data_IF_583529065044
#
_entry.id   IF_583529065044
#
_cell.length_a   1.000
_cell.length_b   1.000
_cell.length_c   1.000
_cell.angle_alpha   90.00
_cell.angle_beta   90.00
_cell.angle_gamma   90.00
#
_symmetry.space_group_name_H-M   'P 1'
#
loop_
_entity.id
_entity.type
_entity.pdbx_description
1 polymer ?
#
# COMPACT_ATOMS: atom_id res chain seq x y z
N UNK A 1 -64.55 12.74 -11.02
CA UNK A 1 -63.98 13.86 -11.35
C UNK A 1 -63.25 14.39 -10.72
N UNK A 2 -61.68 14.33 -10.15
CA UNK A 2 -60.61 14.52 -11.36
C UNK A 2 -60.20 15.66 -11.43
N UNK A 3 -59.41 16.27 -10.59
CA UNK A 3 -58.52 17.09 -10.60
C UNK A 3 -57.48 17.52 -9.99
N UNK A 4 -56.27 16.59 -10.04
CA UNK A 4 -54.81 16.49 -9.51
C UNK A 4 -53.84 17.86 -9.96
N UNK A 5 -53.47 18.53 -9.03
CA UNK A 5 -52.42 20.00 -9.06
C UNK A 5 -51.03 18.86 -8.49
N UNK A 6 -50.72 18.55 -8.95
CA UNK A 6 -48.84 18.51 -8.54
C UNK A 6 -47.92 19.73 -9.20
N UNK A 7 -47.48 20.84 -8.34
CA UNK A 7 -46.89 21.32 -8.20
C UNK A 7 -45.17 20.88 -8.20
N UNK A 8 -44.95 20.30 -9.25
CA UNK A 8 -43.36 19.94 -9.27
C UNK A 8 -42.55 21.27 -9.25
N UNK A 9 -41.96 21.53 -8.78
CA UNK A 9 -41.56 22.93 -8.32
C UNK A 9 -39.90 22.29 -8.84
N UNK A 10 -39.46 22.49 -9.87
CA UNK A 10 -37.71 21.78 -10.64
C UNK A 10 -36.98 22.86 -9.99
N UNK A 11 -36.23 21.83 -8.76
CA UNK A 11 -35.09 22.77 -8.43
C UNK A 11 -33.55 22.64 -9.54
N UNK A 12 -33.59 23.72 -10.43
CA UNK A 12 -32.34 23.53 -11.12
C UNK A 12 -31.22 24.87 -10.64
N UNK A 13 -30.07 24.12 -10.43
CA UNK A 13 -28.38 25.46 -10.25
C UNK A 13 -28.31 25.62 -9.04
N UNK A 14 -27.00 24.71 -9.07
CA UNK A 14 -25.72 25.39 -9.00
C UNK A 14 -24.63 24.04 -8.67
N UNK A 15 -23.99 23.28 -9.77
CA UNK A 15 -23.05 22.73 -9.67
C UNK A 15 -21.78 23.75 -9.69
N UNK A 16 -21.32 23.50 -8.38
CA UNK A 16 -19.72 24.33 -8.15
C UNK A 16 -19.09 23.87 -9.43
N UNK A 17 -18.13 24.35 -10.46
CA UNK A 17 -16.98 24.06 -10.96
C UNK A 17 -15.95 23.87 -9.72
N UNK A 18 -15.53 22.10 -9.38
CA UNK A 18 -14.15 21.59 -9.10
C UNK A 18 -13.26 22.10 -9.70
N UNK A 19 -12.89 23.70 -10.18
CA UNK A 19 -11.17 23.57 -10.41
C UNK A 19 -10.43 22.73 -9.72
N UNK A 20 -10.06 21.84 -10.93
CA UNK A 20 -8.47 20.98 -10.44
C UNK A 20 -7.51 22.01 -10.02
N UNK A 21 -6.99 21.76 -8.89
CA UNK A 21 -5.65 22.90 -8.50
C UNK A 21 -4.87 22.25 -9.62
N UNK A 22 -4.00 23.33 -9.99
CA UNK A 22 -3.19 23.55 -11.02
C UNK A 22 -1.53 23.31 -10.35
N UNK A 23 -1.07 21.92 -11.49
CA UNK A 23 0.02 21.35 -10.75
C UNK A 23 1.34 22.54 -10.49
N UNK A 24 0.72 23.93 -10.96
CA UNK A 24 1.47 24.95 -10.81
C UNK A 24 1.13 25.74 -9.15
N UNK A 25 -0.29 25.64 -8.74
CA UNK A 25 -0.34 25.88 -7.23
C UNK A 25 -0.05 25.19 -6.45
N UNK A 26 -0.03 23.31 -7.08
CA UNK A 26 0.79 22.18 -6.39
C UNK A 26 2.03 22.66 -5.48
N UNK A 27 2.67 22.72 -6.81
CA UNK A 27 4.39 23.33 -6.55
C UNK A 27 4.39 24.47 -5.90
N UNK A 28 3.94 25.47 -6.35
CA UNK A 28 4.26 26.95 -5.59
C UNK A 28 3.50 26.69 -3.72
N UNK A 29 2.50 25.60 -3.42
CA UNK A 29 1.69 25.33 -2.31
C UNK A 29 3.33 24.18 -1.19
N UNK A 30 4.34 23.43 -2.06
CA UNK A 30 4.84 22.47 -1.74
C UNK A 30 6.25 23.39 -1.63
N UNK A 31 6.28 24.53 -2.56
CA UNK A 31 7.83 25.21 -2.44
C UNK A 31 7.50 26.11 -1.25
N UNK A 32 6.50 26.40 -1.01
CA UNK A 32 6.23 27.83 0.68
C UNK A 32 5.76 26.58 1.46
N UNK A 33 5.78 25.51 1.28
CA UNK A 33 5.71 24.35 2.79
C UNK A 33 7.50 24.11 3.01
N UNK A 34 8.38 23.63 2.43
CA UNK A 34 8.99 23.70 2.33
C UNK A 34 10.18 24.83 2.82
N UNK A 35 10.02 26.33 2.52
CA UNK A 35 10.32 27.35 2.93
C UNK A 35 10.24 27.82 4.37
N UNK A 36 8.72 27.23 4.93
CA UNK A 36 8.21 27.41 6.26
C UNK A 36 8.69 26.65 6.96
N UNK A 37 9.33 25.08 6.43
CA UNK A 37 10.30 24.50 7.70
C UNK A 37 11.73 24.46 7.73
N UNK A 38 11.86 25.68 8.86
CA UNK A 38 12.81 26.22 9.27
C UNK A 38 14.28 25.27 9.59
N UNK A 39 13.51 24.23 10.58
CA UNK A 39 14.31 23.38 11.81
C UNK A 39 14.79 22.15 10.20
N UNK A 40 15.93 21.94 10.55
CA UNK A 40 16.58 20.68 9.80
C UNK A 40 16.45 19.30 10.73
N UNK A 41 15.84 18.33 10.06
CA UNK A 41 15.20 17.12 10.76
C UNK A 41 16.49 16.54 11.06
N UNK A 42 16.26 16.37 12.26
CA UNK A 42 17.52 15.00 12.95
C UNK A 42 18.62 14.59 12.27
N UNK A 43 19.47 14.86 12.02
CA UNK A 43 20.43 13.88 11.32
C UNK A 43 21.05 12.89 12.18
N UNK A 44 20.26 11.91 12.39
CA UNK A 44 21.02 10.30 13.03
C UNK A 44 21.75 9.40 12.06
N UNK A 45 23.44 9.70 12.42
CA UNK A 45 24.65 8.86 11.54
C UNK A 45 24.89 7.89 12.46
N UNK A 46 26.08 7.57 12.36
CA UNK A 46 26.63 5.67 12.77
C UNK A 46 26.63 6.57 13.96
N UNK A 47 26.94 7.50 14.46
CA UNK A 47 27.92 7.90 15.82
C UNK A 47 27.16 8.33 16.90
N UNK A 48 25.43 8.13 16.14
CA UNK A 48 24.25 8.50 17.03
C UNK A 48 23.26 7.03 17.47
N UNK A 49 24.35 5.99 17.16
CA UNK A 49 24.27 4.63 17.46
C UNK A 49 24.60 4.45 18.74
N UNK A 50 24.11 3.95 19.71
CA UNK A 50 24.60 3.76 21.09
C UNK A 50 24.83 2.58 21.16
N UNK A 51 25.92 1.84 21.70
CA UNK A 51 26.44 0.52 21.49
C UNK A 51 25.26 -0.25 21.93
N UNK A 52 24.92 -1.22 21.02
CA UNK A 52 23.65 -2.09 21.15
C UNK A 52 24.16 -3.42 22.10
N UNK A 53 23.52 -3.42 23.31
CA UNK A 53 24.03 -4.21 24.10
C UNK A 53 23.99 -5.71 23.31
N UNK A 54 24.79 -6.81 23.34
CA UNK A 54 25.24 -8.22 22.74
C UNK A 54 23.91 -8.37 22.86
N UNK A 55 23.51 -9.51 21.70
CA UNK A 55 22.19 -10.39 21.76
C UNK A 55 22.20 -11.47 22.83
N UNK A 56 21.46 -11.72 23.91
CA UNK A 56 21.41 -12.49 24.67
C UNK A 56 21.59 -13.88 23.58
N UNK A 57 22.48 -14.83 24.09
CA UNK A 57 22.82 -16.23 23.76
C UNK A 57 21.49 -16.48 23.28
N UNK A 58 21.28 -17.04 22.25
CA UNK A 58 20.49 -18.08 21.52
C UNK A 58 20.43 -19.33 22.32
N UNK A 59 19.32 -19.91 22.93
CA UNK A 59 19.44 -21.05 23.97
C UNK A 59 19.37 -21.68 23.09
N UNK A 60 19.82 -23.10 22.69
CA UNK A 60 20.10 -24.51 22.10
C UNK A 60 18.27 -24.63 22.27
N UNK A 61 17.78 -25.37 20.87
CA UNK A 61 16.30 -26.17 21.36
C UNK A 61 16.62 -27.64 21.87
N UNK A 62 15.67 -27.70 22.97
CA UNK A 62 15.50 -28.88 23.82
C UNK A 62 16.51 -28.87 25.50
N UNK A 63 15.84 -28.01 26.26
CA UNK A 63 15.68 -28.88 27.69
C UNK A 63 15.03 -27.92 28.70
N UNK A 64 13.51 -28.80 28.54
CA UNK A 64 12.79 -28.48 29.27
C UNK A 64 12.99 -29.17 30.76
N UNK A 65 13.00 -28.06 31.75
CA UNK A 65 13.11 -28.65 32.66
C UNK A 65 12.14 -28.91 33.80
N UNK A 66 11.59 -29.92 34.66
CA UNK A 66 10.20 -30.16 34.44
C UNK A 66 10.01 -28.72 35.92
N UNK A 67 8.72 -28.84 35.73
CA UNK A 67 7.86 -27.68 36.88
C UNK A 67 7.29 -28.83 37.94
N UNK A 68 7.43 -27.83 39.19
CA UNK A 68 6.92 -28.12 40.54
C UNK A 68 5.27 -27.79 40.79
N UNK A 69 4.80 -28.66 41.36
CA UNK A 69 3.48 -28.97 41.02
C UNK A 69 2.37 -27.62 42.06
N UNK A 70 1.41 -27.10 41.10
CA UNK A 70 0.60 -25.96 41.99
C UNK A 70 -0.74 -26.86 42.40
N UNK A 71 -0.50 -25.84 43.79
CA UNK A 71 -1.92 -26.35 44.71
C UNK A 71 -3.09 -25.42 43.94
N UNK A 72 -4.03 -26.34 44.40
CA UNK A 72 -5.62 -25.70 44.01
C UNK A 72 -6.12 -24.50 43.65
N UNK A 73 -6.75 -23.49 43.24
CA UNK A 73 -8.07 -23.07 43.28
C UNK A 73 -8.59 -22.97 41.74
N UNK A 74 -9.70 -23.50 41.72
CA UNK A 74 -10.98 -23.12 41.49
C UNK A 74 -11.68 -22.80 40.36
N UNK A 75 -12.23 -23.24 39.30
CA UNK A 75 -13.22 -22.83 38.62
C UNK A 75 -13.46 -21.41 37.95
N UNK A 76 -13.72 -21.42 36.47
CA UNK A 76 -14.03 -21.27 36.00
C UNK A 76 -13.95 -21.48 34.60
N UNK A 77 -14.92 -22.41 33.99
CA UNK A 77 -15.02 -23.11 32.91
C UNK A 77 -15.33 -22.13 31.66
N UNK A 78 -15.59 -22.55 29.84
CA UNK A 78 -15.82 -21.73 29.16
C UNK A 78 -14.24 -21.05 28.80
N UNK A 79 -13.71 -21.18 27.81
CA UNK A 79 -13.77 -21.09 26.65
C UNK A 79 -12.85 -21.96 25.49
N UNK A 80 -12.97 -23.08 25.18
CA UNK A 80 -12.18 -23.87 24.01
C UNK A 80 -12.69 -23.22 22.70
N UNK A 81 -12.26 -23.18 21.80
CA UNK A 81 -12.14 -22.79 20.70
C UNK A 81 -12.76 -20.75 20.42
N UNK A 82 -11.65 -20.69 20.99
CA UNK A 82 -11.06 -18.89 20.35
C UNK A 82 -10.54 -19.43 19.33
N UNK A 83 -10.47 -19.04 17.96
CA UNK A 83 -9.95 -18.97 17.03
C UNK A 83 -9.42 -17.38 17.24
N UNK A 84 -8.29 -17.21 17.13
CA UNK A 84 -7.33 -15.80 17.40
C UNK A 84 -8.08 -14.74 16.67
N UNK A 85 -9.03 -13.62 17.69
CA UNK A 85 -10.03 -12.71 17.10
C UNK A 85 -9.03 -11.44 16.18
N UNK A 86 -8.66 -11.77 14.86
CA UNK A 86 -8.33 -11.04 14.60
C UNK A 86 -8.87 -9.53 14.81
N UNK A 87 -8.05 -8.60 15.33
CA UNK A 87 -8.29 -6.81 15.60
C UNK A 87 -8.21 -5.84 14.40
N UNK A 88 -8.98 -4.94 14.87
CA UNK A 88 -8.91 -3.95 13.99
C UNK A 88 -7.41 -3.51 13.72
N UNK A 89 -6.29 -3.98 14.42
CA UNK A 89 -4.93 -3.37 13.74
C UNK A 89 -4.40 -4.35 12.77
N UNK A 90 -4.57 -5.44 13.04
CA UNK A 90 -4.47 -6.92 12.22
C UNK A 90 -5.12 -6.55 10.81
N UNK A 91 -6.58 -6.14 10.44
CA UNK A 91 -7.29 -5.99 9.25
C UNK A 91 -6.87 -4.66 8.58
N UNK A 92 -6.36 -3.69 9.55
CA UNK A 92 -6.38 -2.17 8.89
C UNK A 92 -4.95 -2.56 8.85
N UNK A 93 -4.02 -3.14 9.10
CA UNK A 93 -2.39 -3.44 8.76
C UNK A 93 -3.07 -4.25 7.29
N UNK A 94 -3.35 -4.79 6.91
CA UNK A 94 -3.11 -6.14 5.91
C UNK A 94 -3.60 -5.14 4.82
N UNK A 95 -5.00 -4.57 4.98
CA UNK A 95 -5.23 -3.64 4.21
C UNK A 95 -3.93 -2.53 3.59
N UNK A 96 -3.81 -1.82 4.60
CA UNK A 96 -2.45 -0.88 4.21
C UNK A 96 -1.55 -1.27 3.38
N UNK A 97 -0.83 -2.56 4.16
CA UNK A 97 0.02 -3.37 3.19
C UNK A 97 0.05 -3.65 1.66
N UNK A 98 -1.68 -4.09 1.44
CA UNK A 98 -1.67 -4.45 0.34
C UNK A 98 -1.89 -3.16 -0.38
N UNK A 99 -2.66 -2.10 0.31
CA UNK A 99 -2.75 -0.77 -0.79
C UNK A 99 -1.19 -0.39 -1.65
N UNK A 100 -0.32 -0.55 -0.14
CA UNK A 100 1.08 -0.27 -0.92
C UNK A 100 1.96 -0.80 -1.68
N UNK A 101 1.30 -2.17 -1.53
CA UNK A 101 1.76 -3.21 -2.73
C UNK A 101 1.70 -2.45 -3.76
N UNK A 102 0.03 -2.37 -3.89
CA UNK A 102 -0.39 -2.33 -5.25
C UNK A 102 -0.09 -0.78 -5.67
N UNK A 103 -0.07 0.15 -5.14
CA UNK A 103 0.84 1.54 -5.20
C UNK A 103 2.17 1.78 -5.75
N UNK A 104 3.09 0.96 -5.04
CA UNK A 104 4.44 0.49 -5.72
C UNK A 104 4.42 -0.14 -6.86
N UNK A 105 3.40 -0.58 -7.60
CA UNK A 105 3.73 -2.05 -8.63
C UNK A 105 3.06 -1.18 -9.74
N UNK A 106 1.62 -0.23 -9.25
CA UNK A 106 1.78 0.51 -10.47
C UNK A 106 2.86 1.68 -10.36
N UNK A 107 2.95 2.44 -9.55
CA UNK A 107 4.33 3.33 -10.13
C UNK A 107 5.60 2.98 -10.65
N UNK A 108 5.94 1.70 -10.09
CA UNK A 108 6.81 0.86 -11.38
C UNK A 108 6.63 0.64 -12.30
N UNK A 109 5.15 0.17 -12.29
CA UNK A 109 4.71 0.03 -13.82
C UNK A 109 5.07 1.50 -15.16
N UNK A 110 4.44 2.53 -14.00
CA UNK A 110 4.38 3.71 -15.18
C UNK A 110 5.82 4.11 -15.39
N UNK A 111 6.95 3.64 -14.53
CA UNK A 111 8.38 3.99 -14.88
C UNK A 111 8.47 2.86 -16.06
N UNK A 112 8.33 1.82 -15.55
CA UNK A 112 8.90 0.84 -16.88
C UNK A 112 8.08 1.25 -18.39
N UNK A 113 6.81 1.97 -18.17
CA UNK A 113 6.11 2.35 -19.21
C UNK A 113 7.10 3.51 -19.93
N UNK A 114 7.50 4.27 -19.32
CA UNK A 114 7.90 5.81 -19.70
C UNK A 114 9.59 5.21 -20.37
N UNK A 115 10.15 4.09 -19.39
CA UNK A 115 11.33 3.62 -20.20
C UNK A 115 11.26 2.33 -21.16
N UNK A 116 10.11 2.44 -21.60
CA UNK A 116 10.07 1.72 -22.72
C UNK A 116 9.73 2.69 -24.21
N UNK A 117 8.84 3.76 -23.82
CA UNK A 117 8.92 5.37 -24.52
C UNK A 117 10.30 5.43 -25.29
N UNK A 118 11.09 5.75 -23.51
CA UNK A 118 12.76 5.91 -24.06
C UNK A 118 13.61 5.51 -25.27
N UNK A 119 13.61 4.29 -24.88
CA UNK A 119 13.90 2.83 -25.52
C UNK A 119 13.60 2.82 -26.73
N UNK A 120 12.15 3.58 -27.26
CA UNK A 120 11.67 3.20 -28.37
C UNK A 120 11.88 4.55 -29.26
N UNK A 121 12.14 5.64 -28.65
CA UNK A 121 12.77 6.65 -29.30
C UNK A 121 14.30 6.68 -29.58
N UNK A 122 15.24 6.04 -28.98
CA UNK A 122 16.38 5.89 -29.10
C UNK A 122 16.73 4.36 -30.38
N UNK A 123 15.86 3.55 -30.24
CA UNK A 123 16.42 2.77 -31.27
C UNK A 123 15.62 3.38 -32.74
N UNK A 124 14.87 4.36 -32.78
CA UNK A 124 14.54 4.54 -34.18
C UNK A 124 15.88 5.97 -34.25
N UNK A 125 16.77 6.56 -33.41
CA UNK A 125 17.49 7.31 -33.54
C UNK A 125 18.90 7.10 -33.81
N UNK A 126 19.12 5.83 -34.10
CA UNK A 126 20.43 5.02 -34.11
C UNK A 126 20.40 4.27 -34.90
N UNK A 127 21.47 4.45 -36.16
CA UNK A 127 21.82 4.02 -37.36
C UNK A 127 23.01 2.52 -36.85
N UNK A 128 23.73 2.66 -35.82
CA UNK A 128 24.59 1.65 -35.71
C UNK A 128 23.47 0.03 -35.50
N UNK A 129 24.14 -1.01 -36.24
CA UNK A 129 23.05 -2.33 -36.10
C UNK A 129 23.40 -2.83 -34.64
N UNK A 130 24.40 -2.86 -34.44
CA UNK A 130 24.94 -3.07 -32.61
C UNK A 130 24.59 -2.38 -31.88
N UNK A 131 24.39 -1.43 -31.69
CA UNK A 131 23.40 -0.62 -30.30
C UNK A 131 22.02 -0.59 -30.67
N UNK A 132 21.37 -0.80 -31.77
CA UNK A 132 20.19 -1.08 -31.81
C UNK A 132 19.80 -2.31 -31.84
N UNK A 133 20.28 -3.48 -31.89
CA UNK A 133 20.30 -4.91 -30.69
C UNK A 133 20.27 -4.64 -29.40
N UNK A 134 21.49 -3.85 -28.84
CA UNK A 134 21.29 -3.84 -27.41
C UNK A 134 20.11 -2.78 -26.90
N UNK A 135 19.47 -2.27 -27.68
CA UNK A 135 18.12 -1.08 -27.01
C UNK A 135 17.21 -1.98 -27.29
N UNK A 136 17.23 -3.01 -28.47
CA UNK A 136 15.78 -3.46 -28.70
C UNK A 136 15.49 -4.78 -27.45
N UNK A 137 17.05 -5.42 -27.38
CA UNK A 137 17.10 -6.34 -25.72
C UNK A 137 16.76 -5.42 -24.44
N UNK A 138 16.92 -4.72 -24.09
CA UNK A 138 16.78 -3.90 -23.57
C UNK A 138 15.21 -3.52 -23.12
N UNK A 139 14.26 -3.16 -24.00
CA UNK A 139 13.10 -2.89 -24.71
C UNK A 139 12.32 -4.32 -24.34
N UNK A 140 12.67 -5.03 -25.08
CA UNK A 140 12.24 -6.24 -24.62
C UNK A 140 12.42 -6.28 -22.82
N UNK A 141 13.21 -7.05 -22.50
CA UNK A 141 13.34 -6.58 -20.81
C UNK A 141 12.40 -5.93 -20.24
N UNK A 142 11.87 -4.68 -20.56
CA UNK A 142 11.47 -3.32 -19.91
C UNK A 142 9.50 -3.77 -20.21
N UNK A 143 9.38 -4.83 -21.08
CA UNK A 143 8.26 -4.49 -21.58
C UNK A 143 7.70 -6.14 -20.29
N UNK A 144 8.47 -7.14 -20.67
CA UNK A 144 8.88 -8.64 -20.14
C UNK A 144 8.22 -8.00 -18.29
N UNK A 145 9.00 -7.03 -18.00
CA UNK A 145 8.67 -6.15 -16.49
C UNK A 145 7.34 -5.85 -16.39
N UNK A 146 7.20 -4.61 -16.85
CA UNK A 146 5.97 -4.20 -17.17
C UNK A 146 4.87 -5.62 -17.26
N UNK A 147 4.86 -6.62 -17.72
CA UNK A 147 4.05 -7.07 -18.02
C UNK A 147 3.99 -8.02 -16.68
N UNK A 148 5.13 -8.41 -15.96
CA UNK A 148 4.99 -8.98 -14.63
C UNK A 148 4.36 -7.64 -13.52
N UNK A 149 4.36 -6.50 -13.86
CA UNK A 149 4.11 -5.77 -12.85
C UNK A 149 2.44 -5.36 -12.69
N UNK A 150 1.85 -5.86 -13.96
CA UNK A 150 0.38 -5.80 -14.67
C UNK A 150 -0.10 -6.69 -13.86
N UNK A 151 0.04 -8.32 -13.80
CA UNK A 151 0.09 -9.18 -13.11
C UNK A 151 -0.14 -9.10 -11.79
N UNK A 152 1.08 -8.38 -11.06
CA UNK A 152 0.70 -8.18 -9.87
C UNK A 152 -0.32 -7.23 -9.56
N UNK A 153 -0.31 -6.54 -10.06
CA UNK A 153 -1.64 -5.26 -9.82
C UNK A 153 -2.70 -6.01 -9.88
N UNK A 154 -2.88 -6.76 -10.10
CA UNK A 154 -4.29 -7.55 -10.72
C UNK A 154 -4.44 -8.37 -9.65
N UNK A 155 -3.22 -9.16 -9.33
CA UNK A 155 -3.06 -9.67 -7.74
C UNK A 155 -3.43 -9.43 -6.53
N UNK A 156 -3.15 -8.63 -6.77
CA UNK A 156 -2.80 -7.37 -5.29
C UNK A 156 -4.19 -6.90 -5.20
N UNK A 157 -5.01 -6.08 -6.16
CA UNK A 157 -6.73 -5.45 -6.26
C UNK A 157 -7.44 -6.90 -5.89
N UNK A 158 -7.20 -8.04 -6.65
CA UNK A 158 -7.98 -9.26 -5.83
C UNK A 158 -7.76 -9.99 -4.29
N UNK A 159 -6.14 -9.94 -3.83
CA UNK A 159 -6.04 -10.11 -2.17
C UNK A 159 -6.87 -9.22 -1.68
N UNK A 160 -6.96 -7.79 -2.21
CA UNK A 160 -7.59 -6.51 -1.32
C UNK A 160 -9.33 -7.10 -1.40
N UNK A 161 -9.70 -7.52 -2.64
CA UNK A 161 -11.04 -7.81 -2.70
C UNK A 161 -10.89 -9.26 -1.51
N UNK A 162 -10.51 -9.98 -1.80
CA UNK A 162 -10.56 -11.41 -1.05
C UNK A 162 -10.38 -10.91 0.73
N UNK A 163 -9.68 -10.17 0.71
CA UNK A 163 -9.23 -9.23 1.86
C UNK A 163 -11.02 -8.93 2.84
N UNK A 164 -11.19 -7.83 1.74
CA UNK A 164 -12.29 -7.40 1.93
C UNK A 164 -14.15 -8.41 2.39
N UNK A 165 -13.63 -9.56 1.58
CA UNK A 165 -14.95 -10.08 1.71
C UNK A 165 -14.90 -11.17 2.69
N UNK A 166 -13.41 -11.69 3.33
CA UNK A 166 -12.93 -12.17 4.58
C UNK A 166 -13.31 -11.53 5.67
N UNK A 167 -13.02 -10.18 5.96
CA UNK A 167 -13.46 -9.39 6.89
C UNK A 167 -15.18 -9.11 6.90
N UNK A 168 -15.96 -8.87 5.62
CA UNK A 168 -17.55 -9.00 5.85
C UNK A 168 -18.16 -10.65 6.46
N UNK A 169 -17.33 -11.63 6.00
CA UNK A 169 -17.45 -12.79 6.82
C UNK A 169 -17.01 -12.78 7.62
N UNK A 170 -16.26 -12.11 8.63
CA UNK A 170 -16.05 -12.11 9.70
C UNK A 170 -16.49 -10.96 11.00
N UNK A 171 -17.42 -10.30 10.09
CA UNK A 171 -18.17 -9.31 11.00
C UNK A 171 -17.42 -8.23 10.93
N UNK A 172 -16.33 -7.91 10.54
CA UNK A 172 -15.54 -6.69 10.70
C UNK A 172 -16.40 -5.52 10.59
N UNK A 173 -16.30 -4.42 11.37
CA UNK A 173 -16.61 -2.82 10.86
C UNK A 173 -16.01 -2.35 9.91
N UNK A 174 -16.54 -1.92 8.77
CA UNK A 174 -16.32 -1.27 7.79
C UNK A 174 -15.34 -0.37 8.30
N UNK A 175 -15.41 0.26 8.69
CA UNK A 175 -14.06 1.57 9.56
C UNK A 175 -12.81 0.60 9.76
N UNK A 176 -12.48 -0.48 10.04
CA UNK A 176 -11.49 -1.29 10.46
C UNK A 176 -10.23 -0.72 9.04
N UNK A 177 -10.90 -1.45 8.07
CA UNK A 177 -10.46 -1.57 7.14
C UNK A 177 -10.09 -0.41 5.81
N UNK A 178 -10.27 1.04 6.25
CA UNK A 178 -9.54 2.16 5.89
C UNK A 178 -8.27 2.79 6.03
#
# INVERSE_FOLDING_TARGET
>A
MLTAVVFTTALVGASAPLFAQSLGDVARKEEARRQALKEPAKVYTNKDLGSVAPAPPVPPPGATKPPSPPADAKDAEKDKDKTPVKDQAYWGGKVKELQAQADRDQTYADAMQSRINSLTADFTARDDPAQRALISSDRQKAVAELGRLKLAIVKDKKALADLQEEARRAGVPAGWLR
#
